data_IF_237640239194
#
_entry.id   IF_237640239194
#
_cell.length_a   1.000
_cell.length_b   1.000
_cell.length_c   1.000
_cell.angle_alpha   90.00
_cell.angle_beta   90.00
_cell.angle_gamma   90.00
#
_symmetry.space_group_name_H-M   'P 1'
#
loop_
_entity.id
_entity.type
_entity.pdbx_description
1 polymer ?
#
# COMPACT_ATOMS: atom_id res chain seq x y z
N UNK A 1 11.16 -1.81 30.12
CA UNK A 1 9.71 -1.21 29.38
C UNK A 1 9.78 -1.69 27.85
N UNK A 2 8.99 -2.16 27.31
CA UNK A 2 9.35 -2.33 25.44
C UNK A 2 7.95 -1.67 25.55
N UNK A 3 7.95 -0.34 24.41
CA UNK A 3 7.09 0.58 23.98
C UNK A 3 7.36 0.03 22.33
N UNK A 4 6.69 -0.72 22.49
CA UNK A 4 6.09 -1.10 20.61
C UNK A 4 5.49 0.21 20.25
N UNK A 5 6.14 1.35 19.65
CA UNK A 5 5.80 1.89 19.30
C UNK A 5 5.09 1.78 17.54
N UNK A 6 4.15 1.65 17.11
CA UNK A 6 3.80 1.06 15.66
C UNK A 6 3.59 3.16 15.60
N UNK A 7 4.01 3.61 14.81
CA UNK A 7 3.45 4.88 13.30
C UNK A 7 3.22 4.25 12.32
N UNK A 8 2.38 3.49 12.59
CA UNK A 8 1.11 3.12 11.15
C UNK A 8 0.60 4.58 10.31
N UNK A 9 1.33 5.10 9.25
CA UNK A 9 0.69 5.92 8.80
C UNK A 9 -0.36 5.38 7.30
N UNK A 10 -1.48 5.38 7.99
CA UNK A 10 -2.39 4.63 6.84
C UNK A 10 -3.68 5.78 6.07
N UNK A 11 -3.34 5.44 4.49
CA UNK A 11 -4.19 6.76 3.88
C UNK A 11 -5.03 5.72 2.96
N UNK A 12 -6.54 6.35 2.54
CA UNK A 12 -7.08 5.23 1.76
C UNK A 12 -7.79 6.09 0.74
N UNK A 13 -8.17 5.99 -0.30
CA UNK A 13 -8.45 6.73 -1.38
C UNK A 13 -8.89 5.37 -2.39
N UNK A 14 -9.01 6.27 -3.62
CA UNK A 14 -9.09 5.21 -4.79
C UNK A 14 -7.57 4.59 -5.46
N UNK A 15 -7.48 4.01 -6.47
CA UNK A 15 -6.43 3.95 -7.42
C UNK A 15 -6.80 3.58 -8.58
N UNK A 16 -5.96 4.67 -9.23
CA UNK A 16 -6.20 4.52 -10.95
C UNK A 16 -4.72 4.28 -11.38
N UNK A 17 -4.58 3.02 -12.51
CA UNK A 17 -3.14 2.97 -13.07
C UNK A 17 -3.04 1.57 -13.66
N UNK A 18 -1.92 1.42 -13.65
CA UNK A 18 -1.73 0.26 -14.57
C UNK A 18 -0.44 -0.66 -13.66
N UNK A 19 -0.69 -1.92 -13.42
CA UNK A 19 0.12 -2.82 -12.60
C UNK A 19 0.49 -3.82 -13.67
N UNK A 20 2.01 -4.45 -13.64
CA UNK A 20 2.50 -5.10 -14.60
C UNK A 20 2.94 -6.47 -13.57
N UNK A 21 2.47 -7.44 -14.07
CA UNK A 21 2.15 -8.98 -13.11
C UNK A 21 3.42 -9.34 -13.50
N UNK A 22 3.83 -10.51 -12.89
CA UNK A 22 5.26 -11.33 -13.09
C UNK A 22 5.08 -11.86 -14.50
N UNK A 23 3.66 -12.28 -15.03
CA UNK A 23 4.27 -12.81 -15.94
C UNK A 23 4.11 -12.21 -17.55
N UNK A 24 4.23 -10.47 -17.46
CA UNK A 24 4.05 -9.48 -18.02
C UNK A 24 2.77 -9.17 -18.28
N UNK A 25 1.55 -9.91 -17.63
CA UNK A 25 0.28 -9.48 -18.24
C UNK A 25 0.31 -7.71 -16.96
N UNK A 26 -0.53 -6.83 -18.33
CA UNK A 26 -1.46 -5.43 -18.02
C UNK A 26 -2.50 -5.47 -17.30
N UNK A 27 -2.43 -5.46 -15.55
CA UNK A 27 -3.79 -5.08 -14.62
C UNK A 27 -4.06 -3.75 -14.96
N UNK A 28 -5.37 -3.30 -15.31
CA UNK A 28 -5.57 -2.13 -15.28
C UNK A 28 -6.68 -1.85 -14.33
N UNK A 29 -6.10 -0.64 -13.72
CA UNK A 29 -7.01 -0.69 -12.03
C UNK A 29 -7.47 1.04 -12.22
N UNK A 30 -8.80 1.03 -12.41
CA UNK A 30 -9.87 2.32 -12.47
C UNK A 30 -10.79 2.33 -11.28
N UNK A 31 -10.27 3.20 -10.14
CA UNK A 31 -10.90 4.04 -9.04
C UNK A 31 -11.38 3.08 -8.16
N UNK A 32 -10.42 2.21 -8.02
CA UNK A 32 -10.29 0.30 -6.63
C UNK A 32 -9.94 0.84 -6.08
N UNK A 33 -10.73 1.49 -4.63
CA UNK A 33 -10.30 1.87 -3.46
C UNK A 33 -9.87 0.57 -2.37
N UNK A 34 -8.60 1.53 -1.81
CA UNK A 34 -8.03 0.70 -1.27
C UNK A 34 -7.16 1.41 -0.25
N UNK A 35 -5.72 1.22 0.48
CA UNK A 35 -5.27 2.11 1.91
C UNK A 35 -3.87 1.88 0.90
N UNK A 36 -2.56 2.51 1.48
CA UNK A 36 -1.63 3.25 1.19
C UNK A 36 -0.76 3.02 2.83
N UNK A 37 -0.05 2.13 3.03
CA UNK A 37 0.34 2.25 4.65
C UNK A 37 2.20 2.47 4.43
N UNK A 38 2.68 3.21 5.14
CA UNK A 38 4.23 3.37 5.51
C UNK A 38 4.41 2.61 6.34
N UNK A 39 5.05 1.66 6.84
CA UNK A 39 5.20 1.02 7.99
C UNK A 39 7.36 0.97 8.06
N UNK A 40 7.18 2.01 9.14
CA UNK A 40 8.69 2.32 9.53
C UNK A 40 8.91 0.89 10.90
N UNK A 41 9.38 -0.30 10.25
CA UNK A 41 10.14 -0.73 11.28
C UNK A 41 11.25 -0.66 11.85
N UNK A 42 11.45 0.21 13.45
CA UNK A 42 12.90 0.50 13.53
C UNK A 42 12.84 -0.66 14.51
N UNK A 43 14.11 -1.43 14.19
CA UNK A 43 14.45 -2.50 14.94
C UNK A 43 15.88 -2.22 15.98
#
# INVERSE_FOLDING_TARGET
MLHIKSDQHQVFGHFSGKATLDDGTLLNVDRVFGFAEKVMNKW
#
